data_IF_352096144951
#
_entry.id   IF_352096144951
#
_cell.length_a   1.000
_cell.length_b   1.000
_cell.length_c   1.000
_cell.angle_alpha   90.00
_cell.angle_beta   90.00
_cell.angle_gamma   90.00
#
_symmetry.space_group_name_H-M   'P 1'
#
loop_
_entity.id
_entity.type
_entity.pdbx_description
1 polymer ?
#
# COMPACT_ATOMS: atom_id res chain seq x y z
N UNK A 1 -18.79 -24.90 21.74
CA UNK A 1 -18.93 -23.86 19.96
C UNK A 1 -17.47 -24.36 19.64
N UNK A 2 -17.09 -25.03 18.97
CA UNK A 2 -15.58 -24.91 18.16
C UNK A 2 -14.38 -24.15 18.29
N UNK A 3 -13.85 -24.48 18.77
CA UNK A 3 -12.30 -23.31 19.67
C UNK A 3 -11.54 -23.17 18.05
N UNK A 4 -11.22 -21.87 17.52
CA UNK A 4 -10.32 -21.39 16.45
C UNK A 4 -9.11 -20.45 17.04
N UNK A 5 -8.56 -20.70 16.73
CA UNK A 5 -7.04 -19.86 17.48
C UNK A 5 -7.12 -19.19 15.80
N UNK A 6 -6.20 -18.45 16.29
CA UNK A 6 -6.18 -16.73 15.00
C UNK A 6 -4.25 -16.23 15.47
N UNK A 7 -3.36 -16.59 14.67
CA UNK A 7 -2.55 -16.77 14.35
C UNK A 7 -2.25 -14.81 14.12
N UNK A 8 -2.16 -14.01 14.86
CA UNK A 8 -1.56 -12.54 14.47
C UNK A 8 -2.76 -11.65 14.73
N UNK A 9 -2.55 -10.74 15.50
CA UNK A 9 -3.56 -9.11 15.79
C UNK A 9 -3.45 -8.26 14.33
N UNK A 10 -2.97 -8.81 13.16
CA UNK A 10 -2.92 -7.49 12.30
C UNK A 10 -4.47 -7.24 12.06
N UNK A 11 -5.00 -6.42 10.93
CA UNK A 11 -5.87 -6.08 10.09
C UNK A 11 -7.07 -7.44 10.17
N UNK A 12 -6.27 -8.36 9.51
CA UNK A 12 -6.77 -9.43 9.05
C UNK A 12 -6.89 -10.20 10.21
N UNK A 13 -6.18 -10.58 11.03
CA UNK A 13 -6.95 -11.36 11.94
C UNK A 13 -7.49 -10.59 13.45
N UNK A 14 -7.82 -9.24 13.00
CA UNK A 14 -8.80 -8.83 13.80
C UNK A 14 -10.34 -8.75 13.09
N UNK A 15 -10.12 -8.68 12.07
CA UNK A 15 -11.54 -8.81 10.95
C UNK A 15 -12.14 -10.34 10.87
N UNK A 16 -11.09 -11.23 10.95
CA UNK A 16 -11.68 -12.89 10.93
C UNK A 16 -11.94 -13.39 12.18
N UNK A 17 -12.03 -13.05 13.18
CA UNK A 17 -11.96 -12.62 14.50
C UNK A 17 -13.32 -12.14 14.97
N UNK A 18 -13.72 -10.70 14.26
CA UNK A 18 -15.00 -10.44 14.60
C UNK A 18 -15.79 -10.89 13.60
N UNK A 19 -15.74 -11.58 12.19
CA UNK A 19 -16.66 -12.35 11.57
C UNK A 19 -16.98 -13.46 12.08
N UNK A 20 -16.20 -14.29 13.15
CA UNK A 20 -16.41 -15.46 13.17
C UNK A 20 -16.83 -15.74 14.98
N UNK A 21 -16.91 -14.14 15.68
CA UNK A 21 -16.65 -14.46 17.12
C UNK A 21 -18.40 -15.04 17.68
N UNK A 22 -19.62 -14.62 16.46
CA UNK A 22 -21.06 -14.87 17.28
C UNK A 22 -21.20 -16.16 17.32
N UNK A 23 -20.24 -17.11 16.49
CA UNK A 23 -19.69 -18.97 15.85
C UNK A 23 -19.21 -19.96 16.44
N UNK A 24 -18.06 -19.28 16.94
CA UNK A 24 -16.68 -19.87 17.57
C UNK A 24 -16.44 -19.10 18.88
N UNK A 25 -15.77 -19.89 19.75
CA UNK A 25 -14.60 -19.96 20.61
C UNK A 25 -13.08 -19.04 20.02
N UNK A 26 -12.80 -18.04 19.89
CA UNK A 26 -12.01 -17.68 19.10
C UNK A 26 -10.90 -16.87 20.19
N UNK A 27 -9.78 -17.72 20.18
CA UNK A 27 -8.41 -17.05 20.72
C UNK A 27 -7.25 -16.16 19.60
N UNK A 28 -6.89 -15.26 19.68
CA UNK A 28 -5.85 -15.14 18.63
C UNK A 28 -4.94 -14.64 19.44
N UNK A 29 -3.71 -14.78 18.67
CA UNK A 29 -2.12 -14.98 19.62
C UNK A 29 -1.31 -13.90 18.72
N UNK A 30 -1.06 -13.05 19.68
CA UNK A 30 -0.15 -11.81 18.95
C UNK A 30 1.19 -12.03 19.57
N UNK A 31 2.69 -12.19 18.27
CA UNK A 31 3.90 -11.72 19.10
C UNK A 31 4.01 -10.43 19.69
N UNK A 32 3.60 -9.57 19.14
CA UNK A 32 3.81 -7.95 19.59
C UNK A 32 3.08 -8.17 21.46
N UNK A 33 3.21 -6.76 21.79
CA UNK A 33 2.57 -6.44 23.40
C UNK A 33 1.02 -5.24 22.80
N UNK A 34 1.09 -5.75 20.91
CA UNK A 34 -0.26 -4.59 20.87
C UNK A 34 -0.29 -4.87 19.46
N UNK A 35 -2.07 -4.54 19.44
CA UNK A 35 -2.10 -5.48 17.63
C UNK A 35 -2.12 -4.17 16.73
N UNK A 36 -2.47 -4.53 15.33
CA UNK A 36 -2.12 -4.04 14.20
C UNK A 36 -1.24 -3.94 13.15
N UNK A 37 -0.37 -5.14 13.67
CA UNK A 37 0.50 -5.64 12.39
C UNK A 37 1.32 -4.38 11.86
N UNK A 38 1.01 -4.48 10.28
CA UNK A 38 1.71 -3.42 9.47
C UNK A 38 0.64 -1.59 9.14
N UNK A 39 0.13 -1.94 9.96
CA UNK A 39 -0.86 -0.48 10.34
C UNK A 39 -0.60 -0.07 11.59
N UNK A 40 0.71 -0.85 12.15
CA UNK A 40 0.69 0.03 13.20
C UNK A 40 1.44 1.33 13.21
N UNK A 41 0.89 2.51 14.40
CA UNK A 41 1.73 3.54 14.97
C UNK A 41 2.47 3.56 16.05
N UNK A 42 3.64 4.71 16.14
CA UNK A 42 4.09 4.71 17.39
C UNK A 42 4.34 6.37 17.26
N UNK A 43 4.00 7.10 18.87
CA UNK A 43 4.09 8.28 19.53
C UNK A 43 5.48 8.61 19.86
N UNK A 44 6.17 9.28 19.20
CA UNK A 44 7.47 9.80 19.65
C UNK A 44 7.53 11.73 19.87
N UNK A 45 7.57 11.75 21.23
CA UNK A 45 7.52 13.22 21.57
C UNK A 45 6.34 13.80 21.13
N UNK A 46 4.91 13.00 21.32
CA UNK A 46 4.03 13.62 20.65
C UNK A 46 3.38 13.58 19.10
N UNK A 47 3.99 12.99 18.79
CA UNK A 47 4.33 13.21 17.10
C UNK A 47 3.59 11.68 17.00
N UNK A 48 2.53 11.30 15.68
CA UNK A 48 1.95 10.21 14.83
C UNK A 48 3.50 9.77 14.01
N UNK A 49 3.84 8.31 13.82
CA UNK A 49 4.79 7.99 13.33
C UNK A 49 4.14 6.23 12.67
N UNK A 50 3.87 6.43 11.04
CA UNK A 50 3.48 5.12 10.68
C UNK A 50 4.85 3.98 10.78
N UNK A 51 4.79 3.44 11.37
CA UNK A 51 6.04 2.11 11.02
C UNK A 51 6.37 1.12 9.52
N UNK A 52 5.20 1.45 8.75
CA UNK A 52 5.65 0.27 8.23
C UNK A 52 5.06 1.46 6.57
N UNK A 53 4.76 2.83 6.69
CA UNK A 53 4.32 4.06 5.51
C UNK A 53 2.86 4.29 6.27
N UNK A 54 2.66 4.91 5.59
CA UNK A 54 0.75 5.62 5.72
C UNK A 54 0.07 4.77 5.25
N UNK A 55 -1.10 4.14 6.25
CA UNK A 55 -1.89 3.71 6.03
C UNK A 55 -3.75 5.13 5.81
N UNK A 56 -4.38 4.54 4.91
CA UNK A 56 -5.37 5.21 4.75
C UNK A 56 -6.40 4.42 4.60
N UNK A 57 -7.94 4.28 5.10
CA UNK A 57 -8.85 3.72 4.54
C UNK A 57 -9.51 4.62 3.62
N UNK A 58 -9.58 3.44 2.57
CA UNK A 58 -10.70 3.66 1.20
C UNK A 58 -11.07 2.57 0.71
N UNK A 59 -12.27 2.29 0.29
CA UNK A 59 -12.58 0.65 -0.78
C UNK A 59 -13.68 1.45 -1.71
N UNK A 60 -13.62 0.55 -2.75
CA UNK A 60 -14.41 0.14 -3.87
C UNK A 60 -15.89 -0.63 -3.41
N UNK A 61 -15.69 -1.24 -2.26
CA UNK A 61 -16.76 -2.42 -2.27
C UNK A 61 -17.56 -1.93 -0.88
N UNK A 62 -18.66 -2.11 -1.57
CA UNK A 62 -19.74 -1.21 -0.49
C UNK A 62 -19.98 -2.09 0.59
N UNK A 63 -20.15 -3.84 0.69
CA UNK A 63 -20.29 -4.65 1.68
C UNK A 63 -18.90 -4.36 2.53
N UNK A 64 -17.61 -4.07 2.40
CA UNK A 64 -16.78 -3.34 3.08
C UNK A 64 -16.74 -2.30 3.82
N UNK A 65 -17.46 -1.41 3.14
CA UNK A 65 -17.66 0.21 3.60
C UNK A 65 -18.81 0.00 4.95
N UNK A 66 -19.49 -0.42 4.47
CA UNK A 66 -21.27 -1.21 5.44
C UNK A 66 -20.42 -1.79 7.05
N UNK A 67 -19.55 -3.19 6.82
CA UNK A 67 -19.16 -3.44 8.02
C UNK A 67 -17.88 -2.49 8.39
N UNK A 68 -17.28 -1.84 7.76
CA UNK A 68 -16.45 -1.11 8.42
C UNK A 68 -16.67 -0.09 9.48
N UNK A 69 -17.51 1.02 8.86
CA UNK A 69 -18.73 1.76 9.44
C UNK A 69 -19.43 1.42 10.29
N UNK A 70 -19.87 0.28 10.47
CA UNK A 70 -20.74 -0.61 11.98
C UNK A 70 -19.84 -0.74 12.78
N UNK A 71 -18.59 -0.09 12.70
CA UNK A 71 -17.44 -0.49 13.92
C UNK A 71 -17.24 1.09 14.36
N UNK A 72 -17.38 1.85 13.53
CA UNK A 72 -16.49 3.19 13.75
C UNK A 72 -17.88 4.74 13.34
N UNK A 73 -17.44 5.62 14.12
CA UNK A 73 -18.75 6.78 14.02
C UNK A 73 -17.47 7.14 12.83
N UNK A 74 -18.20 7.66 11.68
CA UNK A 74 -17.31 8.11 10.46
C UNK A 74 -17.38 9.60 10.58
N UNK A 75 -18.24 10.38 11.45
CA UNK A 75 -18.47 11.59 11.38
C UNK A 75 -17.79 12.50 12.48
N UNK A 76 -17.24 11.43 13.78
CA UNK A 76 -16.31 12.08 15.03
C UNK A 76 -15.09 11.45 14.67
N UNK A 77 -14.94 10.09 14.36
CA UNK A 77 -13.42 9.61 14.82
C UNK A 77 -12.87 9.80 13.47
N UNK A 78 -13.26 9.98 12.07
CA UNK A 78 -12.23 10.28 10.98
C UNK A 78 -12.39 11.43 10.45
N UNK A 79 -11.63 11.92 9.19
CA UNK A 79 -11.85 13.02 8.56
C UNK A 79 -11.71 12.27 6.97
N UNK A 80 -12.59 12.91 6.13
CA UNK A 80 -12.83 12.85 5.19
C UNK A 80 -11.16 14.26 4.37
N UNK A 81 -10.26 13.35 3.64
CA UNK A 81 -9.10 14.06 2.95
C UNK A 81 -8.69 14.24 1.42
N UNK A 82 -8.28 15.18 1.04
CA UNK A 82 -8.21 15.37 -0.45
C UNK A 82 -6.62 14.31 -0.67
N UNK A 83 -6.33 13.83 -1.48
CA UNK A 83 -4.94 13.73 -2.07
C UNK A 83 -4.22 14.57 -2.27
N UNK A 84 -3.55 15.04 -1.81
CA UNK A 84 -2.50 15.86 -2.42
C UNK A 84 -1.36 15.48 -2.93
N UNK A 85 -0.72 14.83 -3.90
CA UNK A 85 0.39 14.32 -4.11
C UNK A 85 1.63 14.95 -5.37
N UNK A 86 2.24 14.98 -4.87
CA UNK A 86 3.55 15.51 -6.78
C UNK A 86 4.86 14.47 -6.42
N UNK A 87 5.66 14.72 -7.66
CA UNK A 87 6.03 14.06 -8.46
C UNK A 87 7.54 14.98 -7.84
N UNK A 88 8.61 15.04 -7.42
CA UNK A 88 9.71 15.73 -7.31
C UNK A 88 10.90 15.34 -8.30
N UNK A 89 10.77 16.56 -10.01
CA UNK A 89 11.39 16.08 -10.77
C UNK A 89 12.73 16.96 -10.55
N UNK A 90 13.71 16.11 -10.80
CA UNK A 90 15.46 16.94 -11.28
C UNK A 90 15.44 17.91 -12.38
N UNK A 91 15.53 19.16 -12.37
CA UNK A 91 15.86 20.23 -13.45
C UNK A 91 16.49 20.18 -13.95
N UNK A 92 17.58 19.32 -13.76
CA UNK A 92 18.62 19.52 -14.91
C UNK A 92 20.10 18.73 -14.07
N UNK A 93 20.37 18.94 -14.86
CA UNK A 93 22.85 18.06 -14.61
C UNK A 93 23.12 18.99 -13.77
N UNK A 94 22.95 18.26 -12.40
CA UNK A 94 23.51 18.76 -10.73
C UNK A 94 22.93 19.42 -10.22
N UNK A 95 21.97 20.25 -10.66
CA UNK A 95 21.19 21.11 -9.67
C UNK A 95 20.26 20.21 -8.54
N UNK A 96 20.30 20.51 -7.47
CA UNK A 96 19.81 19.85 -6.13
C UNK A 96 18.20 21.33 -6.18
N UNK A 97 17.57 21.52 -7.13
CA UNK A 97 16.55 22.24 -7.49
C UNK A 97 15.37 21.55 -8.15
N UNK A 98 14.39 20.82 -7.26
CA UNK A 98 13.62 19.79 -7.83
C UNK A 98 11.98 21.18 -7.78
N UNK A 99 11.29 20.98 -9.22
CA UNK A 99 10.04 20.39 -9.46
C UNK A 99 9.13 19.97 -8.84
N UNK A 100 8.17 20.48 -8.20
CA UNK A 100 6.84 19.51 -7.79
C UNK A 100 5.74 19.92 -8.86
N UNK A 101 5.80 18.70 -9.59
CA UNK A 101 4.76 18.65 -10.71
C UNK A 101 3.87 17.55 -10.35
N UNK A 102 2.15 18.14 -10.29
CA UNK A 102 1.12 17.02 -9.88
C UNK A 102 1.31 15.76 -10.03
N UNK A 103 0.61 14.96 -9.15
CA UNK A 103 0.11 13.76 -9.71
C UNK A 103 -1.11 13.69 -10.04
N UNK A 104 -1.39 12.43 -11.23
CA UNK A 104 -0.40 12.29 -12.18
C UNK A 104 0.67 12.31 -12.86
N UNK A 105 1.50 12.04 -13.12
CA UNK A 105 2.60 12.78 -13.74
C UNK A 105 2.07 13.08 -15.39
N UNK A 106 1.56 11.87 -16.09
CA UNK A 106 1.29 11.87 -17.57
C UNK A 106 -0.06 12.84 -17.47
N UNK A 107 -0.52 13.33 -16.43
CA UNK A 107 -1.24 14.83 -16.92
C UNK A 107 -1.26 15.84 -17.40
N UNK A 108 0.45 16.12 -16.74
CA UNK A 108 0.96 17.23 -16.01
C UNK A 108 2.31 17.23 -17.36
N UNK A 109 2.06 17.34 -18.48
CA UNK A 109 3.30 16.99 -19.23
C UNK A 109 3.70 18.68 -19.74
N UNK A 110 2.14 19.25 -19.88
CA UNK A 110 2.60 20.72 -20.28
C UNK A 110 3.06 21.35 -19.53
N UNK A 111 3.73 21.22 -18.24
CA UNK A 111 5.12 22.24 -17.35
C UNK A 111 6.37 21.60 -17.53
N UNK A 112 6.42 21.10 -18.71
CA UNK A 112 7.93 20.50 -18.96
C UNK A 112 7.98 21.45 -20.08
N UNK A 113 9.58 21.03 -20.23
CA UNK A 113 9.99 21.94 -21.66
C UNK A 113 9.41 21.37 -23.20
N UNK A 114 9.30 22.20 -24.05
CA UNK A 114 8.98 21.62 -25.16
C UNK A 114 9.19 20.68 -25.93
N UNK A 115 10.65 20.74 -25.98
CA UNK A 115 11.29 19.59 -26.26
C UNK A 115 11.02 18.46 -25.81
N UNK A 116 10.71 17.87 -23.94
CA UNK A 116 10.12 17.03 -23.45
C UNK A 116 8.65 16.59 -23.87
N UNK A 117 7.35 17.65 -24.38
CA UNK A 117 6.17 17.61 -24.13
C UNK A 117 6.30 17.06 -25.96
N UNK A 118 7.09 17.19 -26.90
CA UNK A 118 7.46 16.86 -28.35
C UNK A 118 7.51 15.22 -28.34
N UNK A 119 8.69 15.29 -27.32
CA UNK A 119 9.03 13.44 -27.48
C UNK A 119 8.09 12.71 -26.69
N UNK A 120 7.37 13.33 -25.83
CA UNK A 120 6.05 12.81 -25.36
C UNK A 120 4.67 12.43 -26.13
N UNK A 121 4.17 13.48 -26.63
CA UNK A 121 3.75 13.30 -27.99
C UNK A 121 3.50 12.48 -29.27
N UNK A 122 4.93 12.37 -29.34
CA UNK A 122 5.68 11.34 -30.18
C UNK A 122 5.47 9.94 -30.04
N UNK A 123 5.85 9.65 -28.50
CA UNK A 123 5.61 8.19 -28.22
C UNK A 123 4.13 7.72 -27.73
N UNK A 124 3.26 8.89 -27.98
CA UNK A 124 1.34 8.56 -27.95
C UNK A 124 1.53 7.91 -29.00
N UNK A 125 1.97 9.33 -29.80
CA UNK A 125 1.59 8.02 -31.40
C UNK A 125 2.05 6.75 -31.87
N UNK A 126 3.18 6.48 -31.45
CA UNK A 126 3.93 5.46 -31.43
C UNK A 126 2.84 4.45 -30.93
N UNK A 127 2.38 4.31 -29.77
CA UNK A 127 1.88 3.77 -28.97
C UNK A 127 0.50 3.51 -29.84
N UNK A 128 -0.30 4.54 -30.03
CA UNK A 128 -1.87 4.12 -31.09
C UNK A 128 -1.24 3.59 -32.65
N UNK A 129 -0.46 3.79 -32.90
CA UNK A 129 0.16 2.80 -33.80
C UNK A 129 0.38 1.50 -33.96
N UNK A 130 0.99 0.98 -32.84
CA UNK A 130 1.80 -0.45 -32.15
C UNK A 130 0.43 -1.43 -31.40
N UNK A 131 0.24 -0.46 -30.27
CA UNK A 131 -0.68 -1.07 -29.39
C UNK A 131 -2.40 -0.67 -29.60
N UNK A 132 -2.50 0.37 -30.45
CA UNK A 132 -3.85 0.56 -30.20
C UNK A 132 -4.49 1.49 -29.16
N UNK A 133 -5.43 1.88 -28.98
CA UNK A 133 -6.19 3.14 -27.98
C UNK A 133 -6.69 1.73 -27.27
N UNK A 134 -6.86 0.51 -27.32
CA UNK A 134 -7.86 -0.51 -26.15
C UNK A 134 -6.95 -1.55 -25.78
N UNK A 135 -5.60 -1.23 -25.97
CA UNK A 135 -4.38 -2.20 -25.28
C UNK A 135 -5.28 -2.56 -23.66
N UNK A 136 -5.17 -4.14 -23.64
CA UNK A 136 -5.58 -4.62 -22.25
C UNK A 136 -4.20 -4.97 -21.35
N UNK A 137 -4.61 -5.20 -20.06
CA UNK A 137 -3.18 -5.91 -19.38
C UNK A 137 -2.48 -6.96 -20.21
N UNK A 138 -3.12 -7.87 -20.44
CA UNK A 138 -2.47 -9.00 -21.46
C UNK A 138 -1.83 -9.27 -22.42
N UNK A 139 -1.86 -7.86 -23.29
CA UNK A 139 -1.15 -7.25 -24.61
C UNK A 139 0.17 -6.89 -24.11
N UNK A 140 1.04 -7.02 -22.99
CA UNK A 140 2.00 -6.77 -22.36
C UNK A 140 2.51 -7.92 -21.45
N UNK A 141 3.61 -8.34 -21.73
CA UNK A 141 4.67 -9.57 -21.21
C UNK A 141 4.89 -9.26 -19.53
N UNK A 142 5.07 -8.16 -19.56
CA UNK A 142 5.89 -7.74 -17.80
C UNK A 142 5.86 -6.10 -17.61
N UNK A 143 5.90 -6.24 -16.35
CA UNK A 143 5.45 -4.29 -15.75
C UNK A 143 6.25 -3.41 -16.59
N UNK A 144 7.56 -3.76 -16.81
CA UNK A 144 8.28 -2.79 -17.58
C UNK A 144 7.40 -2.41 -19.28
N UNK A 145 7.36 -3.64 -19.93
CA UNK A 145 6.90 -3.28 -21.01
C UNK A 145 5.61 -2.36 -20.85
N UNK A 146 4.67 -3.05 -19.68
CA UNK A 146 3.18 -1.96 -19.82
C UNK A 146 3.63 -0.59 -19.20
N UNK A 147 4.70 -0.76 -18.34
CA UNK A 147 4.86 1.22 -18.26
C UNK A 147 4.86 1.91 -19.63
N UNK A 148 6.29 1.32 -20.78
CA UNK A 148 7.02 1.80 -21.70
C UNK A 148 5.92 1.94 -22.91
N UNK A 149 4.92 0.65 -23.04
CA UNK A 149 3.79 0.62 -23.92
C UNK A 149 2.54 1.60 -23.58
N UNK A 150 2.43 2.09 -22.39
CA UNK A 150 1.05 2.48 -21.78
C UNK A 150 1.54 4.00 -21.73
N UNK A 151 2.57 4.23 -20.95
CA UNK A 151 2.77 5.99 -20.99
C UNK A 151 4.09 6.18 -22.34
N UNK A 152 4.47 5.83 -22.62
CA UNK A 152 5.82 6.22 -23.87
C UNK A 152 7.09 5.88 -22.92
N UNK A 153 7.96 6.16 -24.30
CA UNK A 153 9.30 6.02 -23.53
C UNK A 153 9.91 7.06 -22.86
N UNK A 154 9.59 8.04 -23.14
CA UNK A 154 10.12 9.66 -22.39
C UNK A 154 9.32 9.53 -20.88
N UNK A 155 7.91 9.00 -20.47
CA UNK A 155 7.69 9.13 -19.00
C UNK A 155 8.01 8.02 -18.39
N UNK A 156 8.45 6.47 -19.50
CA UNK A 156 9.07 5.62 -18.84
C UNK A 156 10.91 6.29 -18.37
N UNK A 157 11.25 6.66 -19.15
CA UNK A 157 12.97 6.75 -18.55
C UNK A 157 12.78 7.70 -17.45
N UNK A 158 11.96 8.98 -17.55
CA UNK A 158 12.54 9.95 -16.16
C UNK A 158 11.54 10.29 -15.46
N UNK A 159 10.61 8.74 -15.09
CA UNK A 159 9.97 8.68 -14.08
C UNK A 159 9.73 7.25 -13.77
N UNK A 160 8.87 6.91 -14.91
CA UNK A 160 8.11 5.76 -14.11
C UNK A 160 9.21 4.25 -13.90
N UNK A 161 10.66 4.10 -14.73
CA UNK A 161 11.50 3.05 -14.55
C UNK A 161 11.99 3.57 -13.15
N UNK A 162 12.66 4.78 -12.96
CA UNK A 162 13.55 4.78 -11.73
C UNK A 162 13.16 4.77 -10.49
N UNK A 163 11.84 5.24 -10.52
CA UNK A 163 10.69 5.00 -9.27
C UNK A 163 10.54 4.05 -9.35
N UNK A 164 10.08 3.01 -10.23
CA UNK A 164 9.57 1.50 -10.14
C UNK A 164 10.57 1.10 -9.36
N UNK A 165 11.91 0.79 -10.32
CA UNK A 165 13.62 0.23 -9.80
C UNK A 165 13.59 0.28 -8.49
N UNK A 166 12.93 1.60 -7.95
CA UNK A 166 13.54 1.93 -6.17
C UNK A 166 12.50 1.04 -5.40
N UNK A 167 11.12 0.69 -5.84
CA UNK A 167 10.05 0.01 -5.00
C UNK A 167 10.02 -1.40 -5.37
N UNK A 168 10.62 -2.20 -6.47
CA UNK A 168 10.17 -3.37 -6.99
C UNK A 168 11.67 -3.99 -6.64
N UNK A 169 13.02 -3.11 -6.17
CA UNK A 169 14.21 -3.47 -6.50
C UNK A 169 15.07 -4.51 -6.76
N UNK A 170 14.12 -4.70 -8.59
CA UNK A 170 15.27 -5.64 -9.35
C UNK A 170 14.53 -4.94 -10.92
N UNK A 171 14.65 -5.43 -12.01
CA UNK A 171 14.27 -5.35 -13.45
C UNK A 171 12.95 -5.83 -13.51
N UNK A 172 11.90 -4.25 -14.03
CA UNK A 172 10.63 -4.43 -14.29
C UNK A 172 10.29 -5.25 -15.16
N UNK A 173 11.41 -6.11 -15.71
CA UNK A 173 11.22 -6.81 -17.26
C UNK A 173 10.93 -8.25 -16.36
N UNK A 174 11.31 -8.41 -15.51
CA UNK A 174 11.21 -9.59 -14.55
C UNK A 174 9.82 -9.80 -13.64
N UNK A 175 9.32 -8.45 -13.58
CA UNK A 175 8.19 -8.10 -12.61
C UNK A 175 6.72 -8.71 -13.36
N UNK A 176 6.22 -9.32 -12.95
CA UNK A 176 4.52 -10.13 -13.80
C UNK A 176 3.76 -9.17 -13.26
N UNK A 177 2.55 -9.17 -14.70
CA UNK A 177 1.37 -8.65 -15.17
C UNK A 177 0.24 -8.85 -13.87
N UNK A 178 0.51 -9.96 -13.21
CA UNK A 178 -0.49 -10.99 -12.64
C UNK A 178 -1.18 -9.77 -10.99
N UNK A 179 -0.53 -9.54 -10.99
CA UNK A 179 -0.93 -8.27 -9.41
C UNK A 179 -1.50 -6.89 -10.06
N UNK A 180 -1.44 -6.55 -10.95
CA UNK A 180 -2.08 -5.44 -11.71
C UNK A 180 -3.28 -5.15 -11.59
N UNK A 181 -4.76 -5.95 -11.81
CA UNK A 181 -5.63 -5.45 -11.32
C UNK A 181 -6.07 -4.82 -10.65
N UNK A 182 -6.88 -3.98 -11.64
CA UNK A 182 -7.53 -2.51 -10.78
C UNK A 182 -6.59 -1.83 -10.26
N UNK A 183 -5.31 -2.02 -10.06
CA UNK A 183 -4.52 -1.11 -9.02
C UNK A 183 -3.67 0.04 -9.32
N UNK A 184 -3.73 0.19 -10.69
CA UNK A 184 -3.01 1.20 -11.19
C UNK A 184 -4.32 1.90 -12.15
N UNK A 185 -4.19 3.10 -12.60
CA UNK A 185 -5.25 3.59 -13.42
C UNK A 185 -4.50 3.45 -14.61
N UNK A 186 -5.14 3.48 -16.16
CA UNK A 186 -4.92 3.14 -17.29
C UNK A 186 -5.46 3.68 -18.22
N UNK A 187 -5.04 5.34 -18.73
CA UNK A 187 -5.09 6.15 -19.33
C UNK A 187 -5.19 5.52 -20.47
N UNK A 188 -5.74 6.16 -21.70
CA UNK A 188 -6.07 5.70 -23.19
C UNK A 188 -4.73 7.18 -23.72
N UNK A 189 -4.37 6.80 -24.41
CA UNK A 189 -3.15 8.12 -25.19
C UNK A 189 -4.11 9.66 -25.22
N UNK A 190 -5.57 9.20 -25.71
CA UNK A 190 -6.40 10.18 -26.26
C UNK A 190 -6.84 11.01 -24.45
N UNK A 191 -7.12 10.63 -23.37
CA UNK A 191 -7.33 10.91 -22.49
C UNK A 191 -6.06 11.87 -21.80
N UNK A 192 -4.84 10.53 -21.96
CA UNK A 192 -3.97 11.64 -21.80
C UNK A 192 -3.29 12.86 -22.34
N UNK A 193 -3.60 13.25 -23.82
CA UNK A 193 -3.53 14.20 -24.73
C UNK A 193 -4.62 15.26 -24.31
N UNK A 194 -6.13 14.35 -23.75
CA UNK A 194 -6.91 15.73 -23.24
C UNK A 194 -7.11 16.07 -21.80
N UNK A 195 -6.32 15.66 -21.04
CA UNK A 195 -5.97 15.81 -19.67
C UNK A 195 -5.11 17.09 -19.93
N UNK A 196 -3.73 17.03 -20.77
CA UNK A 196 -2.90 17.95 -20.50
C UNK A 196 -3.92 19.19 -21.16
N UNK A 197 -4.11 18.99 -22.90
CA UNK A 197 -4.89 19.87 -23.02
C UNK A 197 -5.72 20.79 -22.05
N UNK A 198 -6.85 20.39 -21.20
CA UNK A 198 -7.65 20.77 -20.30
C UNK A 198 -7.01 21.14 -19.16
N UNK A 199 -5.31 20.88 -18.25
CA UNK A 199 -4.80 20.94 -17.24
C UNK A 199 -5.61 20.49 -15.74
N UNK A 200 -6.40 19.11 -16.37
CA UNK A 200 -7.11 18.66 -15.28
C UNK A 200 -6.44 18.36 -14.29
N UNK A 201 -6.84 18.75 -12.84
CA UNK A 201 -6.56 18.82 -11.45
C UNK A 201 -6.68 17.34 -11.03
N UNK A 202 -5.77 16.57 -10.22
CA UNK A 202 -5.86 15.20 -9.43
C UNK A 202 -7.83 15.25 -8.80
N UNK A 203 -7.97 15.83 -8.26
CA UNK A 203 -9.26 15.76 -7.99
C UNK A 203 -10.16 15.85 -8.89
N UNK A 204 -10.13 15.23 -9.74
CA UNK A 204 -11.24 14.58 -10.62
C UNK A 204 -10.67 13.07 -11.02
N UNK A 205 -9.62 12.49 -10.45
CA UNK A 205 -9.59 11.21 -10.92
C UNK A 205 -9.98 10.55 -9.19
N UNK A 206 -9.83 9.33 -10.06
CA UNK A 206 -10.54 8.18 -9.04
C UNK A 206 -9.30 7.72 -7.75
N UNK A 207 -9.74 7.88 -6.67
CA UNK A 207 -9.17 7.63 -5.17
C UNK A 207 -8.23 9.20 -4.75
N UNK A 208 -8.84 10.33 -5.61
CA UNK A 208 -8.51 11.72 -4.91
C UNK A 208 -8.75 11.62 -3.46
N UNK A 209 -9.83 11.28 -2.99
CA UNK A 209 -9.93 11.25 -1.06
C UNK A 209 -9.93 9.67 -0.81
N UNK A 210 -9.72 10.03 0.61
CA UNK A 210 -9.61 8.78 1.87
C UNK A 210 -9.90 9.41 2.89
N UNK A 211 -10.52 8.40 3.37
CA UNK A 211 -10.44 8.67 5.11
C UNK A 211 -9.08 8.17 6.00
N UNK A 212 -9.02 8.96 7.08
CA UNK A 212 -7.89 8.98 8.25
C UNK A 212 -8.46 9.13 9.33
N UNK A 213 -8.18 8.67 10.25
CA UNK A 213 -8.20 8.67 11.90
C UNK A 213 -8.20 9.68 12.46
N UNK A 214 -8.28 10.66 13.08
CA UNK A 214 -8.18 11.62 13.56
C UNK A 214 -6.92 12.20 14.56
N UNK A 215 -6.95 11.22 15.06
CA UNK A 215 -5.84 11.32 16.26
C UNK A 215 -4.97 10.73 16.92
N UNK A 216 -5.20 9.36 16.42
CA UNK A 216 -4.16 7.71 16.46
C UNK A 216 -3.79 6.89 15.19
N UNK A 217 -4.42 7.53 14.18
CA UNK A 217 -4.20 7.30 12.83
C UNK A 217 -4.68 5.57 12.47
N UNK A 218 -4.23 4.93 11.87
CA UNK A 218 -4.36 3.69 11.52
C UNK A 218 -4.28 2.67 12.85
N UNK A 219 -3.81 3.43 13.98
CA UNK A 219 -3.25 2.38 15.19
C UNK A 219 -4.47 2.61 15.72
N UNK A 220 -5.43 3.40 15.96
CA UNK A 220 -7.14 3.49 15.90
C UNK A 220 -8.01 2.12 15.72
N UNK A 221 -7.79 1.90 14.53
CA UNK A 221 -8.46 1.14 13.70
C UNK A 221 -8.21 -0.18 14.18
N UNK A 222 -6.77 -0.63 14.76
CA UNK A 222 -6.59 -1.82 15.04
C UNK A 222 -6.77 -2.09 16.38
N UNK A 223 -6.91 -0.54 17.37
CA UNK A 223 -7.19 -0.66 18.97
C UNK A 223 -8.81 -0.93 18.69
N UNK A 224 -9.32 -0.41 18.48
CA UNK A 224 -10.83 -0.66 18.24
C UNK A 224 -11.79 -1.79 17.88
N UNK A 225 -10.81 -2.49 17.20
CA UNK A 225 -11.05 -3.61 16.28
C UNK A 225 -10.42 -4.64 17.24
N UNK A 226 -9.53 -4.59 18.93
CA UNK A 226 -9.15 -5.37 19.03
C UNK A 226 -9.87 -5.76 20.63
N UNK A 227 -11.27 -4.61 20.71
CA UNK A 227 -11.86 -4.46 21.97
C UNK A 227 -12.82 -5.80 22.35
N UNK A 228 -12.88 -6.33 23.33
CA UNK A 228 -14.04 -7.17 23.37
C UNK A 228 -13.11 -8.64 22.65
N UNK A 229 -12.34 -9.07 21.85
CA UNK A 229 -11.64 -10.05 21.51
C UNK A 229 -10.59 -10.48 22.22
N UNK A 230 -10.63 -11.93 22.83
CA UNK A 230 -9.47 -12.70 23.46
C UNK A 230 -8.26 -12.61 22.86
N UNK A 231 -7.69 -11.83 22.86
CA UNK A 231 -5.59 -11.95 22.53
C UNK A 231 -5.18 -11.95 23.49
N UNK A 232 -4.23 -12.73 23.26
CA UNK A 232 -3.00 -12.90 24.23
C UNK A 232 -1.64 -12.32 23.21
N UNK A 233 -1.17 -11.26 23.78
CA UNK A 233 -0.35 -10.76 23.29
C UNK A 233 1.12 -11.34 23.88
N UNK A 234 1.99 -10.99 23.39
CA UNK A 234 3.65 -10.90 23.46
C UNK A 234 3.63 -12.90 23.54
N UNK A 235 3.11 -13.11 23.07
CA UNK A 235 2.92 -14.86 22.55
C UNK A 235 3.28 -14.98 20.79
N UNK A 236 4.33 -15.48 20.78
CA UNK A 236 4.93 -15.49 19.51
C UNK A 236 4.49 -17.18 19.35
N UNK A 237 3.91 -17.97 18.29
CA UNK A 237 3.33 -18.44 17.99
C UNK A 237 4.56 -20.01 17.30
N UNK A 238 5.36 -20.45 17.93
CA UNK A 238 6.48 -20.80 17.04
C UNK A 238 6.19 -22.48 16.80
N UNK A 239 4.91 -22.90 16.96
CA UNK A 239 4.95 -24.33 17.13
C UNK A 239 3.47 -24.82 16.28
N UNK A 240 2.77 -25.23 15.58
CA UNK A 240 1.46 -25.60 14.69
C UNK A 240 1.39 -27.13 14.52
N UNK A 241 0.82 -28.22 15.88
CA UNK A 241 1.08 -29.04 16.35
C UNK A 241 -0.21 -29.77 15.62
N UNK A 242 -0.04 -30.70 14.78
CA UNK A 242 -1.56 -31.64 14.20
C UNK A 242 -1.49 -32.50 15.32
N UNK A 243 -2.95 -32.94 16.32
CA UNK A 243 -2.68 -34.08 16.72
C UNK A 243 -4.22 -34.71 16.85
N UNK A 244 -4.09 -35.58 15.79
CA UNK A 244 -5.65 -35.91 15.13
C UNK A 244 -6.28 -35.62 15.10
N UNK A 245 -7.11 -34.99 15.09
CA UNK A 245 -7.98 -33.67 14.59
C UNK A 245 -8.20 -32.54 15.19
N UNK A 246 -7.47 -32.53 16.08
CA UNK A 246 -6.95 -31.39 16.79
C UNK A 246 -5.55 -30.04 16.63
N UNK A 247 -5.76 -29.17 16.89
CA UNK A 247 -4.37 -28.10 16.71
C UNK A 247 -4.27 -28.24 17.75
N UNK A 248 -2.70 -28.17 18.65
CA UNK A 248 -2.07 -27.70 20.13
C UNK A 248 -1.13 -26.49 19.34
N UNK A 249 -1.40 -25.34 20.00
CA UNK A 249 -0.78 -23.97 20.25
C UNK A 249 -0.63 -23.53 21.46
N UNK A 250 0.85 -23.00 21.47
CA UNK A 250 0.75 -22.54 22.93
C UNK A 250 0.58 -23.65 24.14
N UNK A 251 0.38 -24.95 23.71
CA UNK A 251 -0.47 -25.40 25.03
C UNK A 251 -1.48 -26.27 25.01
N UNK A 252 -2.27 -25.36 24.09
CA UNK A 252 -3.83 -25.20 23.99
C UNK A 252 -4.66 -26.09 22.89
N UNK A 253 -5.50 -26.64 23.01
CA UNK A 253 -6.42 -27.42 21.89
C UNK A 253 -7.18 -26.27 21.17
N UNK A 254 -7.16 -26.81 19.98
CA UNK A 254 -8.21 -26.26 19.00
C UNK A 254 -8.72 -26.83 18.02
N UNK A 255 -10.18 -26.90 17.51
CA UNK A 255 -10.80 -27.22 16.25
C UNK A 255 -10.08 -26.75 14.93
N UNK A 256 -9.94 -25.50 14.77
CA UNK A 256 -9.32 -24.72 13.38
C UNK A 256 -7.91 -23.86 13.86
N UNK A 257 -7.58 -23.63 13.11
CA UNK A 257 -6.33 -22.56 13.22
C UNK A 257 -6.32 -21.59 11.61
N UNK A 258 -6.57 -20.12 11.92
CA UNK A 258 -6.72 -19.58 10.59
C UNK A 258 -5.18 -18.38 11.34
N UNK A 259 -4.43 -19.08 9.85
CA UNK A 259 -2.95 -18.36 10.01
C UNK A 259 -2.89 -16.55 9.17
N UNK A 260 -2.74 -15.71 9.91
CA UNK A 260 -2.38 -14.41 9.60
C UNK A 260 -1.39 -13.87 9.26
N UNK A 261 0.06 -14.53 9.59
CA UNK A 261 1.01 -13.90 9.87
C UNK A 261 2.11 -14.16 8.40
N UNK A 262 3.06 -13.86 8.13
CA UNK A 262 3.31 -14.37 6.82
C UNK A 262 3.63 -15.70 6.44
N UNK A 263 3.34 -15.85 5.11
CA UNK A 263 2.73 -17.54 4.95
C UNK A 263 4.24 -18.11 4.97
N UNK A 264 5.63 -17.60 4.67
CA UNK A 264 6.76 -18.24 4.44
C UNK A 264 7.43 -18.73 5.85
N UNK A 265 7.06 -18.44 6.87
CA UNK A 265 7.07 -18.62 8.26
C UNK A 265 5.81 -20.20 8.89
N UNK A 266 4.86 -20.18 8.12
CA UNK A 266 3.87 -20.75 8.33
C UNK A 266 4.31 -22.25 7.70
N UNK A 267 4.91 -22.48 7.02
CA UNK A 267 5.39 -23.78 6.79
C UNK A 267 6.25 -24.30 7.92
N UNK A 268 7.12 -23.76 8.18
CA UNK A 268 8.25 -24.13 9.03
C UNK A 268 7.36 -24.46 10.42
N UNK A 269 6.73 -23.78 11.06
CA UNK A 269 6.22 -24.41 12.36
C UNK A 269 5.03 -24.67 12.39
N UNK A 270 4.41 -25.13 11.27
CA UNK A 270 3.31 -26.29 11.49
C UNK A 270 3.99 -27.58 11.16
N UNK A 271 3.17 -28.60 12.05
CA UNK A 271 3.62 -29.96 12.17
C UNK A 271 2.34 -31.07 11.97
N UNK A 272 2.63 -32.36 11.60
CA UNK A 272 1.69 -33.37 11.86
C UNK A 272 0.72 -33.40 10.34
N UNK A 273 1.56 -32.49 9.23
CA UNK A 273 1.29 -33.00 8.35
C UNK A 273 1.90 -32.31 7.24
N UNK A 274 1.77 -33.04 6.31
CA UNK A 274 3.00 -32.95 4.88
C UNK A 274 2.31 -31.97 4.34
N UNK A 275 3.14 -30.79 4.70
CA UNK A 275 2.95 -29.57 3.28
C UNK A 275 4.30 -29.42 2.21
N UNK A 276 5.25 -30.47 2.20
CA UNK A 276 5.97 -30.77 1.15
C UNK A 276 5.51 -29.74 -0.41
N UNK A 277 4.49 -30.47 -0.53
CA UNK A 277 3.75 -29.95 -2.41
C UNK A 277 3.95 -28.34 -2.51
N UNK A 278 3.63 -27.68 -1.11
CA UNK A 278 3.59 -26.21 -1.33
C UNK A 278 5.15 -25.37 -1.42
N UNK A 279 6.31 -26.08 -1.01
CA UNK A 279 7.51 -25.74 -0.64
C UNK A 279 8.12 -24.36 -1.67
N UNK A 280 7.79 -25.37 -2.98
CA UNK A 280 8.87 -24.68 -4.16
C UNK A 280 8.09 -23.32 -4.05
N UNK A 281 6.45 -23.36 -4.29
CA UNK A 281 5.47 -22.12 -4.76
C UNK A 281 5.91 -21.37 -3.55
N UNK A 282 6.12 -21.41 -2.03
CA UNK A 282 6.52 -20.74 -1.01
C UNK A 282 7.59 -20.13 -0.95
N UNK A 283 8.79 -21.10 -1.15
CA UNK A 283 10.10 -20.10 -1.35
C UNK A 283 10.02 -19.51 -2.81
N UNK A 284 9.34 -19.41 -3.63
CA UNK A 284 9.31 -18.71 -4.91
C UNK A 284 9.09 -17.49 -4.80
N UNK A 285 8.40 -17.32 -3.53
CA UNK A 285 7.47 -15.85 -3.18
C UNK A 285 8.81 -14.91 -2.62
N UNK A 286 8.88 -14.24 -3.66
CA UNK A 286 9.80 -12.80 -3.19
C UNK A 286 9.67 -11.83 -2.65
N UNK A 287 9.87 -11.26 -1.22
CA UNK A 287 9.53 -10.17 -0.81
C UNK A 287 10.93 -9.10 -0.47
N UNK A 288 10.68 -7.94 -0.15
CA UNK A 288 11.69 -7.21 0.87
C UNK A 288 10.64 -6.37 1.39
N UNK A 289 11.49 -5.64 2.86
CA UNK A 289 11.27 -5.07 3.78
C UNK A 289 10.70 -3.38 3.53
N UNK A 290 10.14 -2.76 3.94
CA UNK A 290 10.55 -1.21 3.51
C UNK A 290 11.27 -0.57 4.65
N UNK A 291 12.36 0.34 4.79
CA UNK A 291 12.70 1.42 5.80
C UNK A 291 12.13 2.44 5.72
N UNK A 292 11.51 2.85 7.02
CA UNK A 292 10.75 4.26 7.04
C UNK A 292 12.48 4.61 8.00
N UNK A 293 12.68 6.21 7.34
CA UNK A 293 13.18 6.91 7.92
C UNK A 293 12.54 8.19 8.40
N UNK A 294 12.30 8.45 10.07
CA UNK A 294 10.99 9.37 10.69
C UNK A 294 12.04 11.47 10.77
N UNK A 295 11.47 11.70 10.12
CA UNK A 295 12.01 13.37 9.64
C UNK A 295 11.21 14.41 10.52
N UNK A 296 11.90 15.23 11.25
CA UNK A 296 11.25 16.52 11.19
C UNK A 296 11.55 17.27 10.25
N UNK A 297 10.22 18.04 9.71
CA UNK A 297 10.18 18.75 8.26
C UNK A 297 9.35 20.08 8.67
N UNK A 298 9.51 21.36 8.00
CA UNK A 298 8.58 22.20 7.46
C UNK A 298 7.21 21.91 7.34
N UNK A 299 5.88 22.65 7.59
CA UNK A 299 4.83 22.26 6.91
C UNK A 299 4.74 22.41 5.41
N UNK A 300 3.92 21.20 5.28
CA UNK A 300 4.10 20.95 3.55
C UNK A 300 2.60 20.55 3.51
N UNK A 301 2.07 21.30 2.33
CA UNK A 301 0.44 21.06 1.65
C UNK A 301 0.45 19.39 0.93
N UNK A 302 1.48 18.43 0.61
CA UNK A 302 1.36 17.68 0.32
C UNK A 302 1.15 16.16 1.30
N UNK A 303 0.44 15.32 0.53
CA UNK A 303 0.30 14.04 1.20
C UNK A 303 1.24 12.97 1.26
N UNK A 304 1.93 12.89 -0.12
CA UNK A 304 2.73 12.15 -0.56
C UNK A 304 3.51 12.94 -1.90
N UNK A 305 4.75 12.61 -1.68
CA UNK A 305 5.91 13.49 -2.92
C UNK A 305 6.39 11.92 -3.42
N UNK A 306 6.37 11.67 -4.50
CA UNK A 306 7.21 10.85 -5.19
C UNK A 306 8.37 11.27 -5.89
N UNK A 307 9.70 10.36 -5.39
CA UNK A 307 11.33 10.45 -5.59
C UNK A 307 11.67 9.69 -6.64
N UNK A 308 11.47 10.02 -8.15
CA UNK A 308 12.08 9.05 -9.32
C UNK A 308 13.91 9.30 -9.19
N UNK A 309 14.16 10.41 -8.46
CA UNK A 309 15.35 10.96 -8.77
C UNK A 309 16.30 9.98 -8.49
N UNK A 310 17.37 9.45 -9.06
CA UNK A 310 18.48 8.36 -8.49
C UNK A 310 19.36 9.01 -7.81
N UNK A 311 19.14 10.41 -7.47
CA UNK A 311 20.56 10.82 -6.19
C UNK A 311 19.86 10.57 -5.33
N UNK A 312 18.42 10.30 -4.85
CA UNK A 312 18.12 9.64 -3.63
C UNK A 312 17.81 8.12 -3.33
N UNK A 313 17.65 7.71 -2.50
CA UNK A 313 17.64 6.28 -1.97
C UNK A 313 16.09 6.40 -2.00
N UNK A 314 15.38 6.98 -1.23
CA UNK A 314 14.00 7.19 -0.76
C UNK A 314 13.09 7.18 -2.07
N UNK A 315 11.86 6.30 -1.64
CA UNK A 315 11.58 6.10 -3.37
C UNK A 315 9.35 7.11 -3.18
N UNK A 316 9.70 7.70 -1.66
CA UNK A 316 8.33 8.45 -1.41
C UNK A 316 9.13 9.07 0.09
N UNK A 317 8.15 10.04 0.06
CA UNK A 317 7.80 10.63 1.16
C UNK A 317 6.63 10.78 1.69
N UNK A 318 6.01 10.46 2.40
CA UNK A 318 4.76 10.78 3.42
C UNK A 318 4.65 11.42 4.30
N UNK A 319 3.99 12.51 3.86
CA UNK A 319 3.33 13.44 5.18
C UNK A 319 2.22 12.80 6.50
N UNK A 320 2.91 13.62 7.30
CA UNK A 320 1.53 12.95 8.07
C UNK A 320 -0.02 13.79 8.23
N UNK A 321 -0.86 12.69 7.99
CA UNK A 321 -2.15 13.24 7.48
C UNK A 321 -2.85 13.65 8.35
N UNK A 322 -2.72 13.91 9.85
CA UNK A 322 -3.18 13.90 11.01
C UNK A 322 -3.05 15.59 10.93
N UNK A 323 -2.32 16.15 10.83
CA UNK A 323 -2.41 17.89 10.19
C UNK A 323 -2.84 18.52 9.37
N UNK A 324 -3.49 17.51 8.43
CA UNK A 324 -4.49 18.14 7.33
C UNK A 324 -5.22 19.13 8.36
N UNK A 325 -6.12 19.06 9.04
CA UNK A 325 -6.67 19.59 10.04
C UNK A 325 -6.62 20.64 10.82
N UNK A 326 -5.36 21.23 11.49
CA UNK A 326 -4.20 21.68 12.38
C UNK A 326 -3.07 22.72 11.52
N UNK A 327 -2.90 23.56 12.23
CA UNK A 327 -1.50 24.39 11.65
C UNK A 327 -0.45 24.04 12.47
N UNK A 328 -0.01 23.05 13.19
CA UNK A 328 0.94 22.90 13.42
C UNK A 328 2.44 22.09 12.84
N UNK A 329 2.91 22.09 12.99
CA UNK A 329 4.57 21.67 12.60
C UNK A 329 3.98 20.23 12.03
N UNK A 330 4.75 20.21 11.21
CA UNK A 330 4.72 18.30 9.96
C UNK A 330 6.20 17.89 10.46
N UNK A 331 6.18 16.61 10.97
CA UNK A 331 7.33 16.42 11.22
C UNK A 331 7.20 14.87 10.56
N UNK A 332 8.15 14.57 9.53
CA UNK A 332 7.97 13.57 8.27
C UNK A 332 8.85 12.64 8.60
N UNK A 333 8.54 11.24 8.29
CA UNK A 333 9.62 9.74 8.63
C UNK A 333 9.50 9.33 7.30
#
# INVERSE_FOLDING_TARGET
MEKIAIIGAGISGLSVAHFLSDRYDITVFEKENRAGGLIRCLRVNGNLFHICGGHVFNSKRQDVLDWFWSKFIQSEEFSKADRNSCVFMDKGNNSLEYDNIPYPIENHMYLFSEEIQKSFYKDLEEIDKNKGLNAKLTDYDNFGDFLRWRFGKTLYDMYFEPYNKKVWRRDLTTVPMSWMGGKLPMPTTQEMRENNANKVEERAFVHSTFWYERMNGSQYIADKLAIGLKIIYDSEVTSIDRMGEKWIICGKEFDKVVFCGNIKDMIKIVKGIDLSKYNTDVESLEYHGTTAVFCEIDKNPYSWIYQPSRQHESHRIILSLIHISEPTRLRCI
#
